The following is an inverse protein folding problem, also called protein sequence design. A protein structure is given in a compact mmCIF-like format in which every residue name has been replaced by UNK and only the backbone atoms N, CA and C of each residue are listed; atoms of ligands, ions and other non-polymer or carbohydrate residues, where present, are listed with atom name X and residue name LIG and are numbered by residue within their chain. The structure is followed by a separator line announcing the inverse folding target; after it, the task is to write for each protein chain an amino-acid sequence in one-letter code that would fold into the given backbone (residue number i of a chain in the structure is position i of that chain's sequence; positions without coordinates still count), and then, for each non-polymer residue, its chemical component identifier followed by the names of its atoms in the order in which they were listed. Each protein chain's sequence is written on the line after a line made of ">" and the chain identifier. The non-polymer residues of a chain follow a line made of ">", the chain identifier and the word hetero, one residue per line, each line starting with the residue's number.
data_IF_246260486363
#
_entry.id   IF_246260486363
#
_cell.length_a   1.000
_cell.length_b   1.000
_cell.length_c   1.000
_cell.angle_alpha   90.00
_cell.angle_beta   90.00
_cell.angle_gamma   90.00
#
_symmetry.space_group_name_H-M   'P 1'
#
loop_
_entity.id
_entity.type
_entity.pdbx_description
1 polymer ?
#
# COMPACT_ATOMS: atom_id res chain seq x y z
N UNK A 1 59.17 70.77 9.39
CA UNK A 1 57.93 69.23 9.45
C UNK A 1 57.06 69.52 9.11
N UNK A 2 56.46 68.86 7.92
CA UNK A 2 55.37 68.88 7.45
C UNK A 2 54.59 67.44 7.25
N UNK A 3 53.55 67.20 7.71
CA UNK A 3 52.97 65.66 7.32
C UNK A 3 52.00 65.59 6.43
N UNK A 4 51.62 65.75 5.40
CA UNK A 4 50.94 66.19 4.31
C UNK A 4 50.06 64.67 4.45
N UNK A 5 48.88 64.60 4.63
CA UNK A 5 47.98 63.09 4.45
C UNK A 5 47.02 63.40 3.57
N UNK A 6 47.12 62.39 2.43
CA UNK A 6 46.43 62.06 1.47
C UNK A 6 45.55 61.23 2.48
N UNK A 7 43.96 61.82 1.91
CA UNK A 7 42.65 61.16 2.02
C UNK A 7 42.53 60.61 0.61
N UNK A 8 42.50 58.88 0.52
CA UNK A 8 41.60 58.21 -0.18
C UNK A 8 40.81 58.37 -0.58
N UNK A 9 39.50 59.07 -1.47
CA UNK A 9 38.07 58.65 -1.39
C UNK A 9 37.92 57.36 -1.89
N UNK A 10 37.29 56.57 -2.00
CA UNK A 10 36.96 55.28 -2.31
C UNK A 10 35.80 55.69 -2.94
N UNK A 11 35.26 55.59 -4.56
CA UNK A 11 34.55 55.67 -5.04
C UNK A 11 33.83 53.91 -4.78
N UNK A 12 32.82 53.38 -4.38
CA UNK A 12 32.25 52.92 -4.57
C UNK A 12 31.23 53.07 -5.55
N UNK A 13 31.45 52.36 -6.85
CA UNK A 13 30.34 51.87 -7.69
C UNK A 13 28.94 50.87 -7.37
N UNK A 14 28.24 51.53 -7.09
CA UNK A 14 26.64 50.65 -6.37
C UNK A 14 26.34 49.73 -8.45
N UNK A 15 26.81 49.04 -8.71
CA UNK A 15 26.61 48.24 -9.69
C UNK A 15 25.00 47.54 -9.16
N UNK A 16 23.93 48.66 -9.56
CA UNK A 16 22.69 48.33 -9.58
C UNK A 16 22.61 46.75 -10.78
N UNK A 17 22.01 45.81 -10.14
CA UNK A 17 21.32 44.47 -11.00
C UNK A 17 20.36 44.65 -11.01
N UNK A 18 20.14 45.23 -12.54
CA UNK A 18 18.88 45.01 -13.13
C UNK A 18 17.94 44.33 -13.19
N UNK A 19 17.21 43.93 -13.16
CA UNK A 19 16.47 42.67 -13.81
C UNK A 19 15.76 42.83 -15.24
N UNK A 20 15.69 41.45 -16.08
CA UNK A 20 15.34 41.47 -17.73
C UNK A 20 14.25 42.19 -17.66
N UNK A 21 13.07 42.39 -16.49
CA UNK A 21 11.95 42.57 -16.53
C UNK A 21 11.55 43.58 -15.27
N UNK A 22 10.62 44.21 -15.54
CA UNK A 22 10.44 45.53 -14.39
C UNK A 22 8.75 45.12 -14.42
N UNK A 23 8.13 45.26 -13.01
CA UNK A 23 7.03 45.97 -12.77
C UNK A 23 5.77 47.10 -13.95
N UNK A 24 6.98 47.61 -14.54
CA UNK A 24 6.04 47.94 -15.74
C UNK A 24 5.64 46.89 -16.61
N UNK A 25 6.23 45.74 -16.63
CA UNK A 25 5.96 44.98 -17.81
C UNK A 25 4.71 43.97 -17.52
N UNK A 26 4.24 43.66 -19.08
CA UNK A 26 3.03 42.90 -18.50
C UNK A 26 3.45 41.18 -18.31
N UNK A 27 4.83 41.14 -18.20
CA UNK A 27 5.61 39.74 -17.76
C UNK A 27 5.69 39.96 -15.99
N UNK A 28 5.16 39.18 -15.33
CA UNK A 28 5.32 38.84 -13.94
C UNK A 28 6.59 38.15 -13.61
N UNK A 29 7.00 39.03 -12.76
CA UNK A 29 8.22 38.69 -11.93
C UNK A 29 7.89 37.42 -10.78
N UNK A 30 8.77 36.47 -11.02
CA UNK A 30 8.40 35.17 -11.01
C UNK A 30 9.49 34.84 -9.38
N UNK A 31 9.45 34.35 -8.58
CA UNK A 31 10.25 34.07 -7.46
C UNK A 31 10.23 33.12 -6.31
N UNK A 32 10.95 32.40 -5.94
CA UNK A 32 10.28 31.59 -4.81
C UNK A 32 8.95 31.53 -3.71
N UNK A 33 8.85 32.45 -3.65
CA UNK A 33 8.32 33.15 -2.69
C UNK A 33 6.59 33.31 -3.58
N UNK A 34 6.59 33.57 -4.83
CA UNK A 34 5.50 33.54 -4.86
C UNK A 34 4.81 32.77 -6.13
N UNK A 35 5.85 31.92 -6.39
CA UNK A 35 5.60 30.75 -7.52
C UNK A 35 4.28 29.91 -7.67
N UNK A 36 4.65 29.53 -6.07
CA UNK A 36 3.04 28.65 -5.69
C UNK A 36 2.32 28.87 -5.95
N UNK A 37 1.81 30.61 -5.49
CA UNK A 37 0.38 30.72 -5.48
C UNK A 37 0.29 31.66 -7.04
N UNK A 38 1.33 32.07 -7.51
CA UNK A 38 0.76 32.36 -8.77
C UNK A 38 0.59 31.00 -9.88
N UNK A 39 1.46 30.30 -10.50
CA UNK A 39 1.33 29.36 -11.23
C UNK A 39 0.59 28.34 -10.37
N UNK A 40 1.58 27.52 -9.57
CA UNK A 40 1.04 25.77 -9.47
C UNK A 40 -0.11 25.99 -8.93
N UNK A 41 -0.88 27.59 -7.65
CA UNK A 41 -2.65 27.05 -7.50
C UNK A 41 -3.38 28.14 -8.28
N UNK A 42 -3.14 28.22 -9.73
CA UNK A 42 -3.59 29.47 -10.71
C UNK A 42 -4.16 28.30 -11.29
N UNK A 43 -5.69 28.35 -11.79
CA UNK A 43 -5.85 27.87 -12.93
C UNK A 43 -5.75 28.13 -14.14
N UNK A 44 -5.21 29.56 -14.45
CA UNK A 44 -4.81 30.29 -15.95
C UNK A 44 -3.32 29.17 -16.55
N UNK A 45 -3.01 28.99 -17.65
CA UNK A 45 -2.46 28.67 -18.32
C UNK A 45 -1.23 29.75 -18.08
N UNK A 46 -0.06 28.95 -17.55
CA UNK A 46 1.11 29.65 -17.42
C UNK A 46 2.67 29.54 -18.23
N UNK A 47 3.34 30.78 -18.88
CA UNK A 47 4.55 30.89 -19.58
C UNK A 47 5.45 31.41 -19.09
N UNK A 48 6.30 30.30 -18.56
CA UNK A 48 6.83 30.86 -17.58
C UNK A 48 8.59 30.83 -18.22
N UNK A 49 9.32 31.57 -18.51
CA UNK A 49 11.03 31.85 -18.72
C UNK A 49 11.68 31.57 -17.90
N UNK A 50 13.03 30.76 -17.72
CA UNK A 50 13.63 30.76 -16.60
C UNK A 50 15.22 31.12 -17.72
N UNK A 51 15.53 32.60 -17.10
CA UNK A 51 16.76 33.39 -17.49
C UNK A 51 17.41 33.15 -16.43
N UNK A 52 18.63 34.17 -17.28
CA UNK A 52 20.00 34.53 -16.48
C UNK A 52 20.56 36.25 -16.71
N UNK A 53 20.51 37.17 -16.14
CA UNK A 53 20.77 38.71 -16.48
C UNK A 53 21.86 38.89 -17.52
N UNK A 54 22.97 37.79 -17.17
CA UNK A 54 23.89 38.13 -17.85
C UNK A 54 23.78 37.27 -19.11
N UNK A 55 22.91 36.63 -19.93
CA UNK A 55 23.19 35.61 -20.75
C UNK A 55 22.45 36.90 -21.92
N UNK A 56 23.11 36.71 -22.79
CA UNK A 56 22.79 37.25 -24.25
C UNK A 56 21.68 36.97 -25.15
N UNK A 57 21.62 35.23 -24.82
CA UNK A 57 20.59 34.68 -25.41
C UNK A 57 19.12 35.60 -24.81
N UNK A 58 19.06 35.64 -23.69
CA UNK A 58 18.01 36.13 -22.67
C UNK A 58 17.56 37.47 -22.92
N UNK A 59 19.03 38.27 -23.26
CA UNK A 59 18.53 39.69 -23.34
C UNK A 59 17.75 39.50 -24.74
N UNK A 60 18.06 38.61 -25.85
CA UNK A 60 17.43 39.00 -27.06
C UNK A 60 15.95 38.81 -26.72
N UNK A 61 15.64 37.61 -25.81
CA UNK A 61 14.50 36.56 -26.51
C UNK A 61 13.16 37.97 -24.89
N UNK A 62 14.10 38.79 -24.45
CA UNK A 62 13.20 39.75 -23.82
C UNK A 62 12.36 40.66 -24.46
N UNK A 63 12.36 41.47 -25.59
CA UNK A 63 11.54 42.21 -26.54
C UNK A 63 10.58 41.38 -26.80
N UNK A 64 10.60 39.70 -27.34
CA UNK A 64 9.45 39.14 -27.67
C UNK A 64 8.80 38.47 -26.35
N UNK A 65 9.44 38.39 -25.42
CA UNK A 65 8.76 37.91 -24.57
C UNK A 65 7.60 38.66 -23.46
N UNK A 66 8.06 40.26 -23.51
CA UNK A 66 7.40 41.30 -23.62
C UNK A 66 6.16 41.67 -24.66
N UNK A 67 6.42 41.21 -25.89
CA UNK A 67 5.44 41.54 -26.98
C UNK A 67 4.23 39.79 -26.94
N UNK A 68 4.83 39.18 -26.11
CA UNK A 68 3.88 37.74 -25.88
C UNK A 68 3.30 38.16 -24.74
N UNK A 69 4.35 38.76 -23.49
CA UNK A 69 3.07 38.90 -22.54
C UNK A 69 1.95 40.21 -22.80
N UNK A 70 2.00 40.72 -23.25
CA UNK A 70 1.62 42.01 -23.66
C UNK A 70 0.16 41.52 -24.83
N UNK A 71 0.29 40.55 -25.88
CA UNK A 71 -0.59 40.07 -26.93
C UNK A 71 -1.39 38.91 -26.29
N UNK A 72 -0.88 38.55 -25.03
CA UNK A 72 -1.77 37.02 -24.50
C UNK A 72 -2.11 37.46 -23.07
N UNK A 73 -2.36 39.12 -22.83
CA UNK A 73 -2.95 39.90 -21.62
C UNK A 73 -4.19 39.40 -21.34
N UNK A 74 -4.19 38.56 -20.12
CA UNK A 74 -5.80 38.27 -19.37
C UNK A 74 -6.39 36.77 -20.16
N UNK A 75 -5.17 36.32 -21.41
CA UNK A 75 -5.48 35.21 -22.10
C UNK A 75 -4.83 34.08 -21.39
N UNK A 76 -3.58 34.33 -21.24
CA UNK A 76 -2.63 33.21 -21.36
C UNK A 76 -1.28 34.03 -20.18
N UNK A 77 -0.89 33.62 -18.65
CA UNK A 77 -0.11 34.50 -17.98
C UNK A 77 1.52 33.91 -18.44
N UNK A 78 2.03 34.86 -18.90
CA UNK A 78 3.38 35.34 -18.91
C UNK A 78 4.39 35.51 -17.67
N UNK A 79 5.39 34.76 -17.11
CA UNK A 79 5.91 35.23 -16.30
C UNK A 79 7.69 34.75 -16.28
N UNK A 80 8.57 35.44 -15.67
CA UNK A 80 10.10 35.10 -15.58
C UNK A 80 10.73 34.86 -14.43
N UNK A 81 11.53 33.99 -14.35
CA UNK A 81 11.89 33.44 -13.06
C UNK A 81 13.46 34.29 -13.60
N UNK A 82 14.63 34.60 -12.93
CA UNK A 82 15.69 34.50 -13.06
C UNK A 82 16.35 33.68 -11.88
N UNK A 83 16.67 32.43 -12.74
CA UNK A 83 16.92 31.05 -12.40
C UNK A 83 18.63 31.25 -12.13
N UNK A 84 19.67 32.45 -12.30
CA UNK A 84 20.87 32.56 -11.77
C UNK A 84 20.47 32.89 -10.25
N UNK A 85 19.42 33.56 -9.86
CA UNK A 85 19.53 33.95 -8.70
C UNK A 85 18.80 32.87 -7.79
N UNK A 86 17.34 32.34 -8.50
CA UNK A 86 17.13 31.31 -7.95
C UNK A 86 17.09 30.32 -8.57
N UNK A 87 18.48 29.51 -8.10
CA UNK A 87 18.79 28.34 -8.65
C UNK A 87 18.00 26.63 -8.03
N UNK A 88 17.79 27.05 -7.50
CA UNK A 88 16.69 26.18 -6.32
C UNK A 88 15.04 25.98 -7.31
N UNK A 89 14.66 27.21 -7.99
CA UNK A 89 13.58 27.10 -8.34
C UNK A 89 13.99 26.77 -9.85
N UNK A 90 14.90 27.12 -10.39
CA UNK A 90 15.62 26.49 -12.17
C UNK A 90 15.76 25.12 -11.87
N UNK A 91 16.21 25.05 -10.96
CA UNK A 91 16.79 23.51 -10.67
C UNK A 91 15.61 22.54 -10.28
N UNK A 92 14.09 22.33 -9.62
CA UNK A 92 13.21 22.26 -9.52
C UNK A 92 12.48 21.73 -10.84
N UNK A 93 12.50 22.93 -11.82
CA UNK A 93 12.25 22.35 -12.98
C UNK A 93 13.44 21.67 -14.06
N UNK A 94 14.20 21.23 -13.70
CA UNK A 94 15.21 20.91 -14.54
C UNK A 94 15.65 21.47 -15.48
N UNK A 95 16.32 23.31 -15.40
CA UNK A 95 16.53 24.13 -16.12
C UNK A 95 18.55 23.84 -16.06
N UNK A 96 18.48 23.54 -17.68
CA UNK A 96 19.75 23.11 -17.41
C UNK A 96 20.39 24.45 -18.59
N UNK A 97 19.84 25.16 -19.12
CA UNK A 97 20.57 26.39 -19.91
C UNK A 97 19.46 27.39 -20.34
N UNK A 98 20.08 28.55 -20.17
CA UNK A 98 19.22 30.12 -20.29
C UNK A 98 19.40 30.47 -21.81
N UNK A 99 18.34 31.07 -22.03
CA UNK A 99 16.75 30.65 -21.50
C UNK A 99 15.83 29.74 -21.23
N UNK A 100 15.80 29.34 -21.20
CA UNK A 100 14.45 28.03 -20.95
C UNK A 100 13.38 28.42 -20.41
N UNK A 101 12.16 27.71 -21.81
CA UNK A 101 10.53 28.00 -21.72
C UNK A 101 9.46 27.06 -21.54
N UNK A 102 8.61 26.68 -20.12
CA UNK A 102 8.09 26.11 -19.86
C UNK A 102 6.61 26.64 -20.29
N UNK A 103 5.83 25.53 -20.31
CA UNK A 103 4.45 25.47 -20.21
C UNK A 103 3.25 24.99 -19.23
N UNK A 104 3.09 25.42 -18.37
CA UNK A 104 2.70 25.05 -16.88
C UNK A 104 0.98 25.04 -17.84
N UNK A 105 0.21 23.95 -17.94
CA UNK A 105 -0.88 23.35 -18.57
C UNK A 105 -1.82 23.06 -17.92
N UNK A 106 -2.72 22.01 -17.48
CA UNK A 106 -3.88 21.55 -16.54
C UNK A 106 -3.15 20.94 -15.75
N UNK A 107 -2.15 20.43 -15.78
CA UNK A 107 -1.54 19.58 -14.63
C UNK A 107 0.19 20.69 -14.62
N UNK A 108 -0.19 21.52 -13.20
CA UNK A 108 1.09 22.31 -13.07
C UNK A 108 2.22 21.75 -12.51
N UNK A 109 2.51 20.59 -12.02
CA UNK A 109 3.19 19.93 -11.67
C UNK A 109 4.45 18.90 -12.63
N UNK A 110 3.88 18.87 -14.03
CA UNK A 110 4.47 18.31 -15.27
C UNK A 110 4.57 19.28 -16.00
N UNK A 111 4.96 20.59 -15.88
CA UNK A 111 5.21 21.60 -17.03
C UNK A 111 5.95 20.96 -18.57
N UNK A 112 5.28 21.36 -19.51
CA UNK A 112 6.26 20.98 -20.80
C UNK A 112 7.41 22.09 -20.90
N UNK A 113 8.17 21.58 -21.80
CA UNK A 113 9.43 22.21 -22.37
C UNK A 113 9.13 22.96 -23.73
N UNK A 114 9.09 24.25 -24.05
CA UNK A 114 8.89 24.76 -25.13
C UNK A 114 10.22 24.95 -26.13
N UNK A 115 10.25 24.12 -27.25
CA UNK A 115 11.06 23.81 -28.02
C UNK A 115 11.03 24.81 -29.31
N UNK A 116 10.10 25.35 -29.36
CA UNK A 116 9.90 25.82 -30.90
C UNK A 116 10.90 27.33 -30.98
N UNK A 117 10.42 28.10 -31.69
CA UNK A 117 10.86 29.22 -32.64
C UNK A 117 11.27 30.62 -31.65
N UNK A 118 12.46 31.04 -30.96
CA UNK A 118 12.28 32.37 -30.16
C UNK A 118 11.29 33.74 -30.54
N UNK A 119 11.06 33.60 -31.73
CA UNK A 119 10.16 34.55 -31.89
C UNK A 119 8.87 34.98 -31.19
N UNK A 120 8.21 36.46 -31.50
CA UNK A 120 6.73 36.31 -30.02
C UNK A 120 5.81 35.19 -30.80
N UNK A 121 6.04 35.72 -32.32
CA UNK A 121 4.85 34.58 -32.78
C UNK A 121 4.75 32.94 -33.21
N UNK A 122 6.07 32.29 -32.94
CA UNK A 122 5.98 30.87 -32.39
C UNK A 122 6.12 30.51 -31.25
N UNK A 123 6.06 31.51 -30.11
CA UNK A 123 5.68 31.41 -29.00
C UNK A 123 3.96 31.74 -28.67
N UNK A 124 3.54 32.64 -29.03
CA UNK A 124 1.91 32.75 -29.08
C UNK A 124 1.18 31.58 -29.59
N UNK A 125 2.02 31.24 -31.01
CA UNK A 125 0.96 30.09 -31.44
C UNK A 125 1.14 28.65 -30.43
N UNK A 126 2.44 28.35 -29.88
CA UNK A 126 2.11 27.31 -28.77
C UNK A 126 1.73 27.84 -27.62
N UNK A 127 1.23 28.80 -27.13
CA UNK A 127 0.34 29.13 -26.05
C UNK A 127 -0.67 29.06 -26.42
N UNK A 128 -1.29 29.32 -27.63
CA UNK A 128 -2.56 29.01 -27.95
C UNK A 128 -2.66 27.94 -27.89
N UNK A 129 -1.90 26.91 -28.77
CA UNK A 129 -2.40 25.37 -28.54
C UNK A 129 -2.27 24.54 -27.88
N UNK A 130 -1.18 25.50 -26.58
CA UNK A 130 -1.09 24.38 -25.48
C UNK A 130 -2.94 24.71 -24.37
N UNK A 131 -3.42 26.08 -25.06
CA UNK A 131 -4.93 26.95 -24.15
C UNK A 131 -5.92 25.69 -24.78
N UNK A 132 -6.02 25.64 -26.10
CA UNK A 132 -6.69 24.88 -26.81
C UNK A 132 -6.62 23.45 -25.95
N UNK A 133 -5.63 22.63 -25.46
CA UNK A 133 -5.21 21.73 -24.87
C UNK A 133 -6.14 22.07 -23.52
N UNK A 134 -5.75 22.99 -22.94
CA UNK A 134 -6.56 22.69 -21.44
C UNK A 134 -7.58 23.66 -21.48
N UNK A 135 -8.46 23.89 -22.57
CA UNK A 135 -9.70 24.19 -22.93
C UNK A 135 -10.09 23.18 -22.82
N UNK A 136 -9.72 21.84 -23.93
CA UNK A 136 -10.39 20.21 -23.94
C UNK A 136 -10.23 19.62 -22.64
N UNK A 137 -9.17 19.73 -21.93
CA UNK A 137 -9.01 19.41 -20.40
C UNK A 137 -10.05 19.37 -19.43
N UNK A 138 -10.41 21.01 -19.87
CA UNK A 138 -11.47 20.89 -18.55
C UNK A 138 -12.52 20.90 -19.03
N UNK A 139 -13.22 20.86 -20.45
CA UNK A 139 -14.27 20.33 -21.37
C UNK A 139 -14.65 18.57 -20.75
N UNK A 140 -13.67 18.66 -21.02
CA UNK A 140 -13.18 16.75 -20.78
C UNK A 140 -13.55 16.61 -19.11
N UNK A 141 -13.74 17.24 -18.42
CA UNK A 141 -13.99 16.81 -17.16
C UNK A 141 -12.79 17.01 -16.23
N UNK A 142 -11.53 17.27 -17.01
CA UNK A 142 -10.57 17.44 -16.26
C UNK A 142 -9.94 18.68 -15.85
N UNK A 143 -10.83 19.26 -14.92
CA UNK A 143 -10.43 20.94 -14.48
C UNK A 143 -9.74 20.59 -13.19
N UNK A 144 -9.36 21.48 -12.52
CA UNK A 144 -8.56 21.30 -11.31
C UNK A 144 -9.67 21.28 -10.15
N UNK A 145 -9.48 20.12 -9.09
CA UNK A 145 -10.24 19.07 -8.31
C UNK A 145 -9.53 18.24 -7.71
N UNK A 146 -9.22 18.04 -6.59
CA UNK A 146 -9.18 16.70 -5.49
C UNK A 146 -10.09 16.04 -5.82
N UNK A 147 -10.61 14.43 -6.66
CA UNK A 147 -10.35 13.82 -5.87
C UNK A 147 -10.24 12.49 -6.96
N UNK A 148 -9.67 11.00 -6.27
CA UNK A 148 -10.17 9.68 -6.66
C UNK A 148 -10.62 9.40 -8.15
N UNK A 149 -10.04 8.60 -9.12
CA UNK A 149 -10.78 7.31 -9.54
C UNK A 149 -10.87 7.45 -11.03
N UNK A 150 -10.25 6.27 -11.87
CA UNK A 150 -10.81 5.88 -12.96
C UNK A 150 -10.15 6.06 -14.43
N UNK A 151 -8.89 5.29 -14.77
CA UNK A 151 -8.20 4.40 -15.37
C UNK A 151 -8.37 4.86 -17.05
N UNK A 152 -7.62 4.70 -17.93
CA UNK A 152 -7.95 5.11 -19.65
C UNK A 152 -6.72 5.84 -20.20
N UNK A 153 -5.67 5.03 -20.31
CA UNK A 153 -4.69 4.07 -20.82
C UNK A 153 -4.31 4.87 -22.53
N UNK A 154 -3.58 5.06 -22.70
CA UNK A 154 -1.88 4.54 -23.03
C UNK A 154 -1.14 5.08 -22.87
N UNK A 155 0.36 5.17 -22.66
CA UNK A 155 1.44 4.06 -22.89
C UNK A 155 2.60 4.39 -21.86
N UNK A 156 3.14 3.43 -21.41
CA UNK A 156 4.10 3.26 -20.65
C UNK A 156 3.97 2.45 -19.35
N UNK A 157 4.20 1.17 -19.44
CA UNK A 157 4.07 -0.12 -18.49
C UNK A 157 4.80 -0.19 -17.35
N UNK A 158 5.08 0.77 -16.53
CA UNK A 158 6.30 1.01 -15.50
C UNK A 158 5.38 1.65 -14.10
N UNK A 159 4.43 1.79 -13.77
CA UNK A 159 4.43 2.46 -12.88
C UNK A 159 2.89 1.96 -12.21
N UNK A 160 2.16 0.88 -12.37
CA UNK A 160 0.58 1.22 -12.04
C UNK A 160 0.67 0.45 -10.48
N UNK A 161 1.69 -0.05 -10.11
CA UNK A 161 1.24 -0.14 -8.55
C UNK A 161 2.28 0.50 -7.70
N UNK A 162 2.94 1.52 -7.96
CA UNK A 162 4.44 1.86 -7.00
C UNK A 162 3.24 3.43 -6.46
N UNK A 163 2.85 3.81 -5.63
CA UNK A 163 1.98 5.09 -4.73
C UNK A 163 3.25 6.07 -4.39
N UNK A 164 3.12 7.24 -5.53
CA UNK A 164 3.76 8.39 -5.11
C UNK A 164 3.40 8.73 -3.76
N UNK A 165 4.41 9.55 -2.90
CA UNK A 165 3.87 9.98 -1.93
C UNK A 165 4.50 11.12 -1.66
N UNK A 166 3.50 12.43 -0.55
CA UNK A 166 4.30 13.93 -0.58
C UNK A 166 4.35 14.32 0.71
N UNK A 167 4.98 15.26 0.94
CA UNK A 167 4.75 15.73 2.04
C UNK A 167 3.37 16.20 2.94
N UNK A 168 2.51 16.10 2.35
CA UNK A 168 1.30 16.05 2.60
C UNK A 168 0.03 14.88 2.79
N UNK A 169 0.65 13.81 2.00
CA UNK A 169 -0.37 12.49 1.72
C UNK A 169 0.76 11.38 2.62
N UNK A 170 1.80 11.86 3.18
CA UNK A 170 2.44 10.56 3.91
C UNK A 170 1.93 10.26 4.83
N UNK A 171 1.58 10.86 5.89
CA UNK A 171 1.05 10.71 7.57
C UNK A 171 -0.11 9.82 7.09
N UNK A 172 -1.08 10.20 6.91
CA UNK A 172 -2.26 9.79 6.07
C UNK A 172 -2.08 8.41 5.88
N UNK A 173 -1.51 8.47 4.57
CA UNK A 173 -1.32 7.17 3.93
C UNK A 173 -0.30 5.99 4.39
N UNK A 174 0.70 6.15 5.32
CA UNK A 174 1.44 5.28 5.94
C UNK A 174 1.23 5.38 7.23
N UNK A 175 1.44 5.72 8.18
CA UNK A 175 1.21 6.66 9.59
C UNK A 175 0.02 5.75 10.29
N UNK A 176 -0.63 6.01 9.55
CA UNK A 176 -2.49 6.23 9.98
C UNK A 176 -3.29 4.17 9.04
N UNK A 177 -1.90 4.05 8.73
CA UNK A 177 -2.66 1.99 7.71
C UNK A 177 -1.91 1.51 8.34
N UNK A 178 -3.33 0.33 8.48
CA UNK A 178 -2.77 -1.27 9.31
C UNK A 178 -2.04 -1.73 8.27
N UNK A 179 -1.42 -1.33 7.29
CA UNK A 179 -0.59 -1.95 6.06
C UNK A 179 0.85 -2.08 6.43
N UNK A 180 1.67 -2.61 5.76
CA UNK A 180 2.74 -2.48 5.74
C UNK A 180 3.33 -1.69 4.68
N UNK A 181 4.57 -0.52 4.41
CA UNK A 181 4.76 0.45 3.54
C UNK A 181 6.21 0.10 3.94
N UNK A 182 6.37 0.10 2.36
CA UNK A 182 8.47 -0.18 1.85
C UNK A 182 8.34 1.22 0.84
N UNK A 183 9.08 2.07 1.07
CA UNK A 183 9.02 3.58 0.79
C UNK A 183 10.39 3.73 0.18
N UNK A 184 10.74 4.28 -0.99
CA UNK A 184 11.59 5.04 -1.37
C UNK A 184 11.93 6.10 -1.65
N UNK A 185 12.81 6.53 -0.67
CA UNK A 185 13.27 8.05 -1.18
C UNK A 185 14.14 8.01 -2.41
N UNK A 186 13.52 9.24 -3.16
CA UNK A 186 14.58 8.84 -4.22
C UNK A 186 14.95 10.67 -5.11
N UNK A 187 15.75 10.35 -5.92
CA UNK A 187 16.13 11.63 -6.65
C UNK A 187 15.90 11.28 -8.11
N UNK A 188 15.03 12.49 -9.10
CA UNK A 188 14.59 12.36 -10.32
C UNK A 188 16.18 12.28 -11.61
N UNK A 189 17.59 12.73 -10.84
CA UNK A 189 18.44 12.92 -11.39
C UNK A 189 19.44 11.53 -10.81
N UNK A 190 19.03 11.01 -10.27
CA UNK A 190 20.09 9.67 -9.19
C UNK A 190 20.29 8.84 -10.32
N UNK A 191 21.38 8.00 -10.73
CA UNK A 191 21.79 7.10 -11.60
C UNK A 191 21.18 5.91 -11.19
N UNK A 192 21.54 5.85 -9.55
CA UNK A 192 20.91 4.37 -8.94
C UNK A 192 19.98 4.58 -8.78
N UNK A 193 19.06 5.38 -8.89
CA UNK A 193 17.41 5.28 -8.34
C UNK A 193 16.66 5.18 -10.01
N UNK A 194 17.35 5.74 -11.00
CA UNK A 194 17.06 5.22 -12.10
C UNK A 194 17.15 3.83 -12.35
N UNK A 195 18.19 3.03 -12.36
CA UNK A 195 18.08 1.45 -12.16
C UNK A 195 17.43 0.97 -11.71
N UNK A 196 17.28 1.71 -10.44
CA UNK A 196 15.92 0.98 -9.05
C UNK A 196 14.28 0.41 -9.51
N UNK A 197 14.38 2.28 -10.06
CA UNK A 197 12.22 2.47 -10.78
C UNK A 197 12.59 0.99 -11.57
N UNK A 198 12.51 0.05 -12.58
CA UNK A 198 12.21 -1.00 -12.74
C UNK A 198 12.01 -2.07 -12.62
N UNK A 199 12.69 -2.32 -11.43
CA UNK A 199 12.98 -3.47 -10.25
C UNK A 199 11.65 -2.75 -9.19
N UNK A 200 11.54 -1.98 -8.63
CA UNK A 200 10.99 -1.42 -7.74
C UNK A 200 9.43 -1.55 -8.09
N UNK A 201 9.08 -1.27 -9.42
CA UNK A 201 7.74 -1.37 -9.90
C UNK A 201 7.21 -2.34 -10.40
N UNK A 202 8.11 -3.25 -10.70
CA UNK A 202 7.85 -4.61 -11.16
C UNK A 202 7.43 -5.15 -9.39
N UNK A 203 8.49 -5.45 -8.86
CA UNK A 203 7.93 -5.67 -7.54
C UNK A 203 6.82 -5.14 -6.52
N UNK A 204 6.70 -4.52 -6.90
CA UNK A 204 5.21 -3.67 -6.62
C UNK A 204 4.06 -4.03 -7.01
N UNK A 205 4.05 -4.26 -8.08
CA UNK A 205 3.37 -5.67 -8.91
C UNK A 205 2.66 -6.67 -8.22
N UNK A 206 3.89 -7.29 -7.48
CA UNK A 206 4.03 -8.70 -7.99
C UNK A 206 3.40 -8.95 -6.25
N UNK A 207 4.12 -7.80 -5.27
CA UNK A 207 3.71 -7.45 -3.89
C UNK A 207 2.10 -7.30 -3.82
N UNK A 208 1.54 -6.23 -4.15
CA UNK A 208 0.08 -6.57 -4.28
C UNK A 208 -0.46 -7.50 -4.68
N UNK A 209 -0.28 -8.09 -5.64
CA UNK A 209 -0.88 -9.13 -5.89
C UNK A 209 -0.77 -10.22 -4.39
N UNK A 210 0.49 -11.05 -4.01
CA UNK A 210 0.82 -11.49 -3.89
C UNK A 210 0.03 -11.58 -1.88
N UNK A 211 0.53 -10.04 -2.05
CA UNK A 211 -0.08 -9.86 -0.01
C UNK A 211 -1.88 -9.12 0.03
N UNK A 212 -2.51 -9.08 -1.25
CA UNK A 212 -3.59 -8.61 -1.69
C UNK A 212 -3.44 -7.20 -1.17
N UNK A 213 -2.18 -6.42 -1.41
CA UNK A 213 -2.38 -4.96 -1.18
C UNK A 213 -2.27 -4.81 0.54
N UNK A 214 -1.83 -5.67 1.20
CA UNK A 214 -1.21 -5.78 2.96
C UNK A 214 -0.23 -5.17 3.02
N UNK A 215 0.81 -5.11 1.92
CA UNK A 215 2.12 -4.74 1.63
C UNK A 215 2.33 -3.94 0.58
N UNK A 216 2.28 -2.69 0.61
CA UNK A 216 2.66 -1.69 -0.27
C UNK A 216 4.21 -1.15 -0.52
N UNK A 217 4.47 -0.75 -2.02
CA UNK A 217 6.15 0.03 -2.57
C UNK A 217 5.54 1.59 -2.65
N UNK A 218 5.77 2.32 -2.04
CA UNK A 218 5.72 3.69 -2.73
C UNK A 218 7.18 4.62 -2.73
N UNK A 219 6.81 5.64 -3.60
CA UNK A 219 7.87 6.66 -3.68
C UNK A 219 8.14 7.58 -3.60
N UNK A 220 8.95 8.40 -2.84
CA UNK A 220 8.90 10.17 -2.41
C UNK A 220 9.51 10.49 -3.11
N UNK A 221 9.55 11.07 -3.58
CA UNK A 221 10.92 12.17 -4.47
C UNK A 221 11.28 13.41 -3.41
N UNK A 222 12.24 13.05 -2.63
CA UNK A 222 13.07 13.35 -1.19
C UNK A 222 13.73 14.90 -1.64
N UNK A 223 13.74 15.43 -3.17
CA UNK A 223 14.68 16.51 -3.95
C UNK A 223 13.58 17.57 -3.36
N UNK A 224 11.89 17.34 -3.67
CA UNK A 224 10.97 17.78 -3.56
C UNK A 224 10.38 17.85 -2.33
N UNK A 225 10.10 16.85 -1.52
CA UNK A 225 9.87 16.67 -0.25
C UNK A 225 10.46 16.45 0.95
N UNK A 226 11.50 18.34 0.92
CA UNK A 226 12.34 18.26 1.91
C UNK A 226 11.96 17.96 3.87
N UNK A 227 11.02 18.16 3.68
CA UNK A 227 10.09 17.60 5.42
C UNK A 227 10.19 16.71 5.49
N UNK A 228 9.48 14.91 4.81
CA UNK A 228 10.12 13.74 5.14
C UNK A 228 11.37 13.41 4.82
N UNK A 229 12.07 14.24 4.02
CA UNK A 229 13.68 13.63 3.83
C UNK A 229 14.48 14.22 5.10
N UNK A 230 14.01 15.46 5.69
CA UNK A 230 14.75 15.85 7.00
C UNK A 230 14.16 14.92 8.15
N UNK A 231 12.98 14.77 8.58
CA UNK A 231 12.40 14.00 9.19
C UNK A 231 12.91 12.18 9.16
N UNK A 232 12.78 12.07 8.38
CA UNK A 232 13.34 10.62 8.67
C UNK A 232 15.28 10.53 7.88
N UNK A 233 16.03 11.63 8.16
CA UNK A 233 17.53 11.53 7.74
C UNK A 233 17.65 10.90 6.79
N UNK A 234 17.42 10.89 5.88
CA UNK A 234 17.97 11.18 4.10
C UNK A 234 18.88 11.42 3.46
N UNK A 235 19.77 10.92 3.64
CA UNK A 235 21.57 11.55 3.64
C UNK A 235 22.07 10.97 1.86
N UNK A 236 20.84 10.71 1.38
CA UNK A 236 21.69 9.53 0.21
C UNK A 236 20.52 8.63 -0.33
N UNK A 237 20.74 8.77 -1.31
CA UNK A 237 19.75 8.28 -2.65
C UNK A 237 20.57 6.68 -3.40
N UNK A 238 19.38 5.70 -3.66
CA UNK A 238 18.25 5.41 -2.91
C UNK A 238 18.29 5.05 -1.42
N UNK A 239 17.85 5.85 -0.70
CA UNK A 239 17.56 5.09 0.55
C UNK A 239 15.66 4.40 0.59
N UNK A 240 15.82 3.35 1.54
CA UNK A 240 14.50 2.53 1.29
C UNK A 240 13.99 2.32 2.45
N UNK A 241 13.24 2.94 3.71
CA UNK A 241 12.69 2.05 4.38
C UNK A 241 11.44 1.41 4.81
N UNK A 242 11.22 0.91 5.73
CA UNK A 242 9.98 -0.27 6.15
C UNK A 242 9.20 1.04 6.89
N UNK A 243 7.92 0.80 6.89
CA UNK A 243 7.09 1.27 8.26
C UNK A 243 5.93 0.55 8.05
N UNK A 244 5.57 0.11 9.25
CA UNK A 244 4.60 -0.51 10.21
C UNK A 244 3.98 0.11 11.07
N UNK A 245 2.47 0.00 11.68
CA UNK A 245 2.25 0.78 12.76
C UNK A 245 2.39 0.66 14.21
N UNK A 246 2.57 1.35 15.31
CA UNK A 246 3.22 1.10 16.19
C UNK A 246 4.67 0.65 16.12
N UNK A 247 5.27 0.79 15.24
CA UNK A 247 6.84 0.40 15.39
C UNK A 247 7.75 1.28 14.66
N UNK A 248 9.32 1.37 15.07
CA UNK A 248 9.75 2.64 14.39
C UNK A 248 10.54 2.35 13.65
N UNK A 249 10.33 3.14 11.81
CA UNK A 249 11.11 3.10 10.35
C UNK A 249 12.00 2.24 10.89
N UNK A 250 12.57 1.29 10.00
CA UNK A 250 13.60 0.63 9.49
C UNK A 250 13.92 1.24 8.14
N UNK A 251 15.52 0.65 8.19
CA UNK A 251 16.58 0.88 6.74
C UNK A 251 16.01 -0.80 6.52
N UNK A 252 16.09 -0.15 4.97
CA UNK A 252 15.75 -1.54 3.84
C UNK A 252 17.81 -1.64 3.44
N UNK A 253 18.14 -2.64 3.99
CA UNK A 253 19.99 -3.16 3.50
C UNK A 253 19.81 -4.04 2.71
N UNK A 254 18.33 -4.87 2.06
CA UNK A 254 18.83 -5.86 1.43
C UNK A 254 19.20 -5.78 -0.56
N UNK A 255 19.14 -6.75 -1.08
CA UNK A 255 19.31 -6.28 -2.90
C UNK A 255 18.64 -5.81 -2.93
N UNK A 256 18.68 -4.70 -3.88
CA UNK A 256 17.96 -4.06 -4.94
C UNK A 256 17.34 -4.81 -6.31
N UNK A 257 17.56 -5.89 -5.80
CA UNK A 257 16.56 -6.69 -7.21
C UNK A 257 15.00 -7.10 -7.10
N UNK A 258 14.38 -7.06 -8.36
CA UNK A 258 12.96 -7.09 -7.93
C UNK A 258 12.51 -8.35 -6.76
N UNK A 259 13.67 -9.52 -7.11
CA UNK A 259 13.47 -11.00 -6.12
C UNK A 259 14.12 -10.73 -4.89
N UNK A 260 15.02 -9.81 -4.59
CA UNK A 260 14.79 -9.63 -3.09
C UNK A 260 13.68 -8.68 -2.40
N UNK A 261 13.16 -7.48 -2.99
CA UNK A 261 12.35 -6.62 -3.16
C UNK A 261 11.12 -7.47 -2.41
N UNK A 262 10.63 -8.29 -3.41
CA UNK A 262 9.52 -9.11 -3.29
C UNK A 262 9.45 -9.98 -2.25
N UNK A 263 10.88 -10.75 -2.11
CA UNK A 263 11.21 -11.88 -0.96
C UNK A 263 11.13 -10.62 0.91
N UNK A 264 11.52 -9.97 0.78
CA UNK A 264 11.12 -8.86 1.85
C UNK A 264 9.82 -8.85 1.95
N UNK A 265 9.24 -8.26 1.10
CA UNK A 265 8.13 -7.44 1.16
C UNK A 265 7.11 -8.90 1.99
N UNK A 266 7.10 -9.59 1.47
CA UNK A 266 6.79 -11.32 1.97
C UNK A 266 6.73 -12.01 3.46
N UNK A 267 7.83 -11.09 3.53
CA UNK A 267 8.58 -11.93 4.80
C UNK A 267 7.78 -10.78 5.99
N UNK A 268 7.75 -9.59 5.51
CA UNK A 268 6.82 -7.95 6.06
C UNK A 268 5.42 -8.62 6.32
N UNK A 269 5.20 -9.32 4.89
CA UNK A 269 4.12 -9.62 5.29
C UNK A 269 3.78 -10.97 6.33
N UNK A 270 4.30 -11.55 6.25
CA UNK A 270 4.12 -12.90 7.11
C UNK A 270 4.62 -12.37 9.01
N UNK A 271 5.27 -11.74 8.86
CA UNK A 271 5.34 -10.36 10.37
C UNK A 271 4.29 -10.27 11.08
N UNK A 272 4.05 -9.27 10.22
CA UNK A 272 2.93 -8.68 9.87
C UNK A 272 0.98 -9.20 10.06
N UNK A 273 0.82 -10.60 9.91
CA UNK A 273 -0.14 -11.13 9.74
C UNK A 273 -0.95 -11.08 10.65
N UNK A 274 -2.11 -10.12 11.28
CA UNK A 274 -3.03 -10.49 12.10
C UNK A 274 -3.14 -12.09 12.45
N UNK A 275 -3.29 -11.68 14.72
CA UNK A 275 -3.15 -12.74 14.57
C UNK A 275 -4.72 -13.70 14.19
N UNK A 276 -4.01 -15.09 14.26
CA UNK A 276 -5.00 -15.70 13.50
C UNK A 276 -6.47 -16.12 14.52
N UNK A 277 -7.26 -15.98 13.26
CA UNK A 277 -8.69 -16.15 13.96
C UNK A 277 -9.41 -17.61 14.10
N UNK A 278 -9.08 -18.48 15.00
CA UNK A 278 -10.09 -19.42 15.48
C UNK A 278 -11.41 -19.68 15.39
N UNK A 279 -12.15 -19.89 14.36
CA UNK A 279 -13.59 -20.16 13.98
C UNK A 279 -14.22 -21.23 14.70
N UNK A 280 -15.31 -21.38 14.71
CA UNK A 280 -16.45 -22.24 15.24
C UNK A 280 -16.98 -22.94 14.03
N UNK A 281 -17.02 -23.97 13.71
CA UNK A 281 -17.97 -24.20 12.39
C UNK A 281 -19.28 -24.13 12.36
N UNK A 282 -20.01 -22.97 12.23
CA UNK A 282 -21.23 -22.74 12.83
C UNK A 282 -21.77 -22.61 11.37
N UNK A 283 -21.11 -22.78 10.03
CA UNK A 283 -22.05 -22.33 8.89
C UNK A 283 -20.98 -22.99 7.43
N UNK A 284 -21.71 -23.45 6.28
CA UNK A 284 -20.75 -23.62 5.12
C UNK A 284 -19.83 -22.37 4.93
N UNK A 285 -20.66 -21.31 4.81
CA UNK A 285 -19.62 -20.03 5.06
C UNK A 285 -18.71 -19.43 5.74
N UNK A 286 -18.61 -20.01 6.69
CA UNK A 286 -17.26 -20.00 7.59
C UNK A 286 -16.39 -20.89 7.35
N UNK A 287 -16.53 -22.93 6.51
CA UNK A 287 -15.92 -23.46 6.50
C UNK A 287 -14.93 -23.46 4.93
N UNK A 288 -15.72 -22.58 3.96
CA UNK A 288 -15.58 -22.05 2.90
C UNK A 288 -14.43 -21.41 2.80
N UNK A 289 -15.06 -20.21 3.65
CA UNK A 289 -14.09 -19.18 3.26
C UNK A 289 -12.91 -19.46 3.91
N UNK A 290 -12.74 -19.68 5.62
CA UNK A 290 -11.58 -20.67 5.73
C UNK A 290 -11.06 -21.38 5.57
N UNK A 291 -11.65 -22.63 4.32
CA UNK A 291 -10.26 -23.16 3.89
C UNK A 291 -10.13 -23.50 2.33
N UNK A 292 -11.14 -22.44 2.27
CA UNK A 292 -10.77 -21.83 0.28
C UNK A 292 -9.49 -20.77 0.23
N UNK A 293 -10.09 -19.80 1.10
CA UNK A 293 -9.07 -18.35 0.88
C UNK A 293 -7.07 -18.99 1.61
N UNK A 294 -7.45 -20.20 1.47
CA UNK A 294 -5.94 -20.51 2.67
C UNK A 294 -5.24 -21.80 1.55
N UNK A 295 -3.90 -22.41 1.63
CA UNK A 295 -3.46 -23.09 1.59
C UNK A 295 -3.77 -24.38 2.50
N UNK A 296 -3.87 -24.35 3.56
CA UNK A 296 -4.17 -25.01 4.46
C UNK A 296 -5.00 -24.89 5.31
N UNK A 297 -6.13 -25.84 5.71
CA UNK A 297 -7.26 -25.46 6.88
C UNK A 297 -7.10 -26.40 7.37
N UNK A 298 -6.55 -25.70 9.28
CA UNK A 298 -6.74 -26.71 10.14
C UNK A 298 -7.69 -27.00 10.98
N UNK A 299 -8.47 -28.19 10.71
CA UNK A 299 -10.01 -28.77 11.71
C UNK A 299 -9.48 -28.98 12.75
N UNK A 300 -9.81 -28.91 13.82
CA UNK A 300 -10.11 -29.44 15.45
C UNK A 300 -11.91 -30.06 15.47
N UNK A 301 -12.00 -30.67 16.03
CA UNK A 301 -12.77 -31.65 16.49
C UNK A 301 -12.11 -32.51 17.95
N UNK A 302 -12.93 -31.33 18.58
CA UNK A 302 -13.11 -31.10 20.32
C UNK A 302 -14.57 -32.09 20.98
N UNK A 303 -14.03 -32.70 22.07
CA UNK A 303 -15.09 -33.36 22.76
C UNK A 303 -16.35 -32.86 22.75
N UNK A 304 -17.28 -33.33 23.01
CA UNK A 304 -18.91 -32.58 23.78
C UNK A 304 -18.37 -31.74 24.77
N UNK A 305 -19.38 -30.77 24.95
CA UNK A 305 -19.14 -29.65 25.79
C UNK A 305 -19.75 -30.31 27.33
N UNK A 306 -20.38 -31.51 27.27
CA UNK A 306 -20.73 -32.02 28.65
C UNK A 306 -19.80 -33.13 29.02
N UNK A 307 -18.63 -33.60 28.12
CA UNK A 307 -17.79 -34.20 28.44
C UNK A 307 -16.40 -33.70 29.55
N UNK A 308 -16.08 -32.06 28.87
CA UNK A 308 -15.19 -31.59 29.26
C UNK A 308 -15.48 -29.95 30.50
N UNK A 309 -16.75 -30.10 30.17
CA UNK A 309 -17.13 -28.60 30.28
C UNK A 309 -16.69 -27.08 29.56
N UNK A 310 -16.89 -26.05 29.98
CA UNK A 310 -16.49 -24.76 29.23
C UNK A 310 -14.79 -24.66 29.46
N UNK A 311 -14.45 -25.24 30.83
CA UNK A 311 -12.72 -25.26 31.10
C UNK A 311 -11.94 -25.77 30.16
N UNK A 312 -12.52 -27.27 30.23
CA UNK A 312 -12.12 -28.31 29.67
C UNK A 312 -11.85 -27.84 27.80
N UNK A 313 -12.97 -27.12 27.62
CA UNK A 313 -13.00 -26.91 25.44
C UNK A 313 -11.91 -25.80 25.72
N UNK A 314 -11.94 -24.31 26.57
CA UNK A 314 -10.86 -23.33 26.56
C UNK A 314 -9.80 -24.02 26.55
N UNK A 315 -9.30 -24.90 27.50
CA UNK A 315 -8.16 -25.45 27.34
C UNK A 315 -7.61 -25.97 25.96
N UNK A 316 -8.35 -26.70 25.17
CA UNK A 316 -8.16 -26.68 24.01
C UNK A 316 -7.84 -26.07 22.85
N UNK A 317 -9.04 -24.99 23.17
CA UNK A 317 -8.92 -23.50 22.29
C UNK A 317 -7.67 -22.69 22.34
N UNK A 318 -6.69 -22.56 24.05
CA UNK A 318 -5.74 -21.94 23.90
C UNK A 318 -4.62 -22.83 22.95
N UNK A 319 -4.64 -23.82 23.31
CA UNK A 319 -3.52 -24.86 22.76
C UNK A 319 -3.49 -24.37 21.13
N UNK A 320 -4.87 -24.27 20.62
CA UNK A 320 -4.77 -24.01 19.28
C UNK A 320 -4.46 -22.48 18.96
N UNK A 321 -4.78 -21.72 19.84
CA UNK A 321 -4.43 -20.37 19.84
C UNK A 321 -3.02 -19.67 19.49
N UNK A 322 -2.68 -21.08 20.48
CA UNK A 322 -0.92 -20.86 20.86
C UNK A 322 -0.13 -21.28 19.51
N UNK A 323 -0.63 -22.39 18.88
CA UNK A 323 -0.20 -22.97 17.84
C UNK A 323 -0.05 -22.41 16.70
N UNK A 324 -1.63 -21.88 16.23
CA UNK A 324 -1.88 -20.89 15.45
C UNK A 324 -1.06 -19.62 14.92
N UNK A 325 -0.45 -18.64 16.55
CA UNK A 325 0.35 -17.61 16.33
C UNK A 325 1.84 -18.09 15.82
N UNK A 326 2.19 -19.22 16.72
CA UNK A 326 3.21 -19.75 16.33
C UNK A 326 3.37 -20.11 14.74
N UNK A 327 2.70 -20.44 13.94
CA UNK A 327 2.45 -20.73 13.14
C UNK A 327 1.58 -19.78 11.98
N UNK A 328 1.63 -18.86 11.82
CA UNK A 328 0.91 -17.33 11.69
C UNK A 328 1.40 -16.85 10.08
N UNK A 329 2.61 -16.60 10.11
CA UNK A 329 3.62 -16.58 9.02
C UNK A 329 3.03 -17.70 7.54
N UNK A 330 2.40 -18.66 8.03
CA UNK A 330 1.77 -19.84 7.28
C UNK A 330 0.48 -19.51 6.09
N UNK A 331 -0.31 -18.47 7.35
CA UNK A 331 -1.39 -17.91 6.75
C UNK A 331 -2.51 -19.59 6.53
N UNK A 332 -2.54 -20.16 7.51
CA UNK A 332 -3.21 -21.34 7.19
C UNK A 332 -4.77 -20.59 8.27
N UNK A 333 -5.41 -21.29 7.65
CA UNK A 333 -6.98 -21.03 8.32
C UNK A 333 -7.46 -22.01 9.63
N UNK A 334 -7.74 -21.72 10.64
CA UNK A 334 -7.91 -22.38 11.64
C UNK A 334 -9.40 -22.47 12.12
N UNK A 335 -9.79 -23.60 11.98
CA UNK A 335 -11.31 -24.29 12.58
C UNK A 335 -11.23 -25.49 13.83
N UNK A 336 -12.73 -24.67 14.75
CA UNK A 336 -12.84 -25.97 15.35
C UNK A 336 -14.87 -26.24 15.23
N UNK A 337 -14.63 -27.53 15.90
CA UNK A 337 -16.21 -27.95 15.94
C UNK A 337 -16.45 -28.96 17.31
N UNK A 338 -17.31 -28.50 17.41
CA UNK A 338 -17.68 -29.78 18.90
C UNK A 338 -17.98 -31.47 17.75
N UNK A 339 -18.01 -32.67 18.41
CA UNK A 339 -17.75 -34.06 17.99
C UNK A 339 -19.51 -33.79 18.01
N UNK A 340 -19.86 -34.98 17.07
CA UNK A 340 -21.23 -34.59 16.68
C UNK A 340 -21.82 -33.89 15.86
N UNK A 341 -21.13 -32.55 16.14
CA UNK A 341 -21.95 -31.07 15.60
C UNK A 341 -21.76 -31.02 14.27
N UNK A 342 -21.19 -31.79 13.67
CA UNK A 342 -20.77 -31.87 11.75
C UNK A 342 -20.41 -33.02 11.84
N UNK A 343 -21.56 -34.08 11.73
CA UNK A 343 -20.92 -35.50 11.30
C UNK A 343 -20.89 -35.63 9.91
N UNK A 344 -20.95 -35.15 8.52
CA UNK A 344 -20.44 -35.19 7.39
C UNK A 344 -18.86 -34.85 6.88
N UNK A 345 -18.76 -33.75 7.73
CA UNK A 345 -17.56 -33.29 7.72
C UNK A 345 -16.38 -34.92 8.64
N UNK A 346 -17.11 -34.55 9.89
CA UNK A 346 -16.15 -35.94 10.43
C UNK A 346 -15.60 -37.19 9.45
N UNK A 347 -17.28 -37.56 8.82
CA UNK A 347 -17.18 -38.81 8.23
C UNK A 347 -16.25 -38.42 7.15
N UNK A 348 -16.42 -37.29 6.17
CA UNK A 348 -15.42 -37.43 5.10
C UNK A 348 -13.94 -37.47 5.62
N UNK A 349 -13.43 -36.95 6.96
CA UNK A 349 -12.23 -36.70 7.48
C UNK A 349 -11.85 -38.10 7.96
N UNK A 350 -12.96 -39.05 7.89
CA UNK A 350 -12.37 -40.81 9.13
C UNK A 350 -12.17 -40.04 10.34
N UNK A 351 -13.10 -38.88 10.63
CA UNK A 351 -13.18 -39.07 12.10
C UNK A 351 -14.02 -39.15 12.63
N UNK A 352 -13.98 -39.71 14.51
CA UNK A 352 -14.82 -40.42 14.81
C UNK A 352 -14.78 -42.01 15.39
N UNK A 353 -14.11 -42.53 14.67
CA UNK A 353 -13.19 -43.76 14.95
C UNK A 353 -11.93 -43.80 16.22
N UNK A 354 -11.54 -42.93 16.52
CA UNK A 354 -10.42 -43.16 17.10
C UNK A 354 -10.36 -42.42 18.29
N UNK A 355 -12.25 -41.85 18.68
CA UNK A 355 -12.09 -40.64 19.78
C UNK A 355 -12.20 -39.20 19.54
N UNK A 356 -12.19 -38.14 21.01
CA UNK A 356 -12.06 -37.23 20.48
C UNK A 356 -11.05 -37.00 21.64
N UNK A 357 -10.60 -35.16 21.62
CA UNK A 357 -9.95 -34.65 20.30
C UNK A 357 -9.65 -35.00 19.36
N UNK A 358 -9.98 -34.48 18.33
CA UNK A 358 -9.24 -35.15 16.81
C UNK A 358 -8.46 -34.13 15.69
N UNK A 359 -7.99 -34.08 14.95
CA UNK A 359 -7.35 -32.79 14.40
C UNK A 359 -7.14 -33.37 12.60
N UNK A 360 -7.76 -32.49 11.69
CA UNK A 360 -7.39 -32.83 10.36
C UNK A 360 -6.52 -31.37 9.83
N UNK A 361 -5.57 -31.52 8.76
CA UNK A 361 -5.48 -30.44 8.05
C UNK A 361 -5.71 -30.35 6.17
N UNK A 362 -6.88 -29.87 6.27
CA UNK A 362 -7.78 -30.25 4.29
C UNK A 362 -6.83 -28.70 3.65
N UNK A 363 -6.37 -29.49 2.64
CA UNK A 363 -6.56 -29.07 0.96
C UNK A 363 -7.56 -29.00 0.59
N UNK A 364 -8.18 -27.79 0.41
CA UNK A 364 -9.89 -27.64 0.04
C UNK A 364 -9.49 -27.72 -1.65
N UNK A 365 -8.22 -26.99 -1.85
CA UNK A 365 -7.75 -27.12 -3.80
C UNK A 365 -7.70 -28.46 -4.12
N UNK A 366 -6.98 -29.17 -3.27
CA UNK A 366 -6.30 -30.71 -3.62
C UNK A 366 -7.50 -31.57 -3.32
N UNK A 367 -8.28 -31.44 -2.85
CA UNK A 367 -9.58 -32.35 -1.95
C UNK A 367 -8.76 -33.91 -0.97
N UNK A 368 -7.45 -33.45 -0.28
CA UNK A 368 -6.76 -33.70 0.26
C UNK A 368 -6.94 -33.75 1.94
N UNK A 369 -6.51 -34.20 2.66
CA UNK A 369 -6.48 -34.13 4.07
C UNK A 369 -5.39 -35.26 4.79
N UNK A 370 -4.90 -34.59 5.70
CA UNK A 370 -4.06 -35.38 6.72
C UNK A 370 -4.73 -35.50 8.22
N UNK A 371 -4.44 -36.44 9.22
CA UNK A 371 -4.95 -36.63 10.18
C UNK A 371 -3.64 -36.50 11.11
N UNK A 372 -3.74 -35.92 11.95
CA UNK A 372 -2.82 -35.96 13.30
C UNK A 372 -3.36 -37.31 14.09
N UNK A 373 -1.95 -38.03 14.00
CA UNK A 373 -1.82 -39.28 14.34
C UNK A 373 -1.55 -39.25 16.02
N UNK A 374 -0.32 -38.15 16.13
CA UNK A 374 0.16 -37.64 17.68
C UNK A 374 -1.13 -37.41 18.51
N UNK A 375 -0.40 -37.17 19.96
CA UNK A 375 -1.50 -36.67 20.79
C UNK A 375 -2.07 -35.30 20.37
N UNK A 376 -2.93 -35.32 20.67
CA UNK A 376 -3.73 -33.35 20.90
C UNK A 376 -3.27 -32.86 22.37
N UNK A 377 -1.74 -32.61 21.96
CA UNK A 377 -1.25 -31.86 22.80
C UNK A 377 -0.50 -30.78 22.33
N UNK A 378 0.31 -29.76 22.70
CA UNK A 378 0.85 -28.62 22.14
C UNK A 378 2.33 -29.22 21.66
N UNK A 379 2.93 -30.15 21.69
CA UNK A 379 4.23 -30.96 21.12
C UNK A 379 3.72 -31.54 19.74
N UNK A 380 2.97 -32.86 19.89
CA UNK A 380 1.77 -33.57 19.20
C UNK A 380 1.26 -32.55 17.66
N UNK A 381 0.63 -31.11 18.17
CA UNK A 381 -0.13 -30.79 17.24
C UNK A 381 1.26 -30.28 16.49
N UNK A 382 2.23 -29.70 17.14
CA UNK A 382 3.18 -28.91 16.96
C UNK A 382 4.11 -29.92 15.67
N UNK A 383 4.14 -31.05 16.30
CA UNK A 383 4.99 -32.04 15.31
C UNK A 383 4.24 -32.17 13.99
N UNK A 384 2.96 -32.54 14.26
CA UNK A 384 2.36 -32.65 12.91
C UNK A 384 2.36 -31.27 11.78
N UNK A 385 1.96 -30.17 12.63
CA UNK A 385 1.94 -28.95 11.81
C UNK A 385 3.44 -28.50 11.01
N UNK A 386 5.18 -29.34 11.74
CA UNK A 386 6.32 -28.89 11.01
C UNK A 386 6.45 -29.98 10.20
N UNK A 387 5.45 -31.18 10.43
CA UNK A 387 5.34 -32.18 8.87
C UNK A 387 5.13 -31.56 7.86
N UNK A 388 3.40 -31.03 8.13
CA UNK A 388 2.78 -30.32 7.06
C UNK A 388 3.55 -29.54 6.51
N UNK A 389 4.17 -28.54 7.14
CA UNK A 389 4.98 -27.46 6.40
C UNK A 389 6.31 -27.84 5.30
N UNK A 390 6.49 -28.46 5.42
CA UNK A 390 7.87 -29.47 5.01
C UNK A 390 6.76 -30.36 3.58
N UNK A 391 5.86 -30.47 3.59
CA UNK A 391 5.28 -31.29 2.50
C UNK A 391 5.46 -32.98 2.83
N UNK A 392 5.69 -32.91 4.62
CA UNK A 392 5.85 -34.37 4.80
C UNK A 392 4.44 -34.57 5.43
N UNK A 393 4.26 -36.15 5.74
CA UNK A 393 3.04 -36.83 6.03
C UNK A 393 1.88 -37.58 5.15
N UNK A 394 1.24 -38.50 5.89
CA UNK A 394 0.65 -39.49 4.74
C UNK A 394 -0.88 -38.66 4.73
N UNK A 395 -1.18 -38.83 3.30
CA UNK A 395 -2.29 -37.63 3.00
C UNK A 395 -3.19 -38.68 2.20
N UNK A 396 -4.83 -38.46 2.79
CA UNK A 396 -6.10 -39.40 2.23
C UNK A 396 -7.09 -38.03 1.31
N UNK A 397 -7.66 -38.79 0.12
CA UNK A 397 -9.14 -37.99 -0.15
C UNK A 397 -9.77 -37.50 0.53
N UNK A 398 -10.08 -36.23 0.55
CA UNK A 398 -11.59 -36.06 1.37
C UNK A 398 -13.03 -37.11 0.63
N UNK A 399 -13.31 -37.66 1.43
CA UNK A 399 -14.58 -38.71 0.62
C UNK A 399 -15.67 -37.64 -0.04
N UNK A 400 -16.12 -38.19 -0.67
CA UNK A 400 -17.29 -37.39 -1.60
C UNK A 400 -16.49 -36.90 -2.97
N UNK A 401 -15.47 -36.17 -3.08
CA UNK A 401 -14.61 -35.81 -4.01
C UNK A 401 -14.64 -34.12 -4.06
N UNK A 402 -15.62 -33.65 -2.88
CA UNK A 402 -16.09 -31.84 -2.79
C UNK A 402 -16.00 -32.09 -1.20
N UNK A 403 -16.47 -30.75 -1.03
CA UNK A 403 -16.19 -30.22 0.25
C UNK A 403 -16.87 -30.89 1.28
N UNK A 404 -17.41 -31.43 1.91
CA UNK A 404 -18.73 -31.81 2.79
C UNK A 404 -19.44 -30.71 3.01
N UNK A 405 -20.49 -31.37 3.50
CA UNK A 405 -21.73 -30.44 3.86
C UNK A 405 -21.40 -30.15 5.41
N UNK A 406 -21.67 -29.17 5.57
CA UNK A 406 -21.83 -28.21 6.95
C UNK A 406 -23.31 -27.60 7.25
N UNK A 407 -23.53 -28.14 8.52
CA UNK A 407 -24.99 -27.76 9.32
C UNK A 407 -24.94 -26.47 10.17
N UNK A 408 -26.12 -26.01 9.51
CA UNK A 408 -26.10 -24.38 10.18
C UNK A 408 -26.22 -24.63 12.02
N UNK A 409 -25.49 -23.81 12.75
CA UNK A 409 -25.84 -24.11 13.71
C UNK A 409 -25.68 -22.65 14.93
N UNK A 410 -26.72 -22.49 16.00
CA UNK A 410 -25.56 -21.30 16.74
C UNK A 410 -24.68 -21.61 17.21
N UNK A 411 -24.00 -20.47 17.75
CA UNK A 411 -22.24 -20.20 18.18
C UNK A 411 -22.70 -20.97 19.41
N UNK A 412 -21.24 -21.59 20.41
CA UNK A 412 -21.47 -22.10 21.85
C UNK A 412 -21.42 -20.69 22.23
N UNK A 413 -22.17 -20.83 23.56
CA UNK A 413 -22.42 -19.45 24.46
C UNK A 413 -21.47 -19.32 25.15
N UNK A 414 -20.44 -20.18 25.56
CA UNK A 414 -19.27 -19.61 26.20
C UNK A 414 -19.44 -20.94 27.53
N UNK A 415 -20.62 -20.77 28.22
CA UNK A 415 -20.78 -21.87 29.05
C UNK A 415 -20.79 -23.55 29.19
N UNK A 416 -20.66 -24.14 29.96
CA UNK A 416 -21.09 -25.56 30.51
C UNK A 416 -22.44 -26.03 29.56
N UNK A 417 -22.22 -27.14 29.28
CA UNK A 417 -23.75 -27.80 28.71
C UNK A 417 -24.98 -28.09 30.04
N UNK A 418 -25.91 -27.93 29.78
CA UNK A 418 -26.75 -28.27 30.89
C UNK A 418 -27.28 -29.95 30.13
N UNK A 419 -27.48 -30.59 31.04
CA UNK A 419 -27.96 -32.07 30.56
C UNK A 419 -29.28 -31.51 30.04
N UNK A 420 -30.03 -32.13 28.93
CA UNK A 420 -31.79 -31.79 29.07
C UNK A 420 -32.11 -32.84 30.79
N UNK A 421 -32.82 -31.57 30.92
CA UNK A 421 -34.23 -32.09 32.25
C UNK A 421 -34.95 -33.59 31.48
N UNK A 422 -34.24 -34.63 32.27
CA UNK A 422 -35.09 -35.98 32.15
C UNK A 422 -36.48 -35.41 32.45
N UNK A 423 -37.58 -35.29 31.64
CA UNK A 423 -39.02 -35.21 32.15
C UNK A 423 -38.95 -36.71 33.13
N UNK A 424 -39.09 -36.73 33.95
CA UNK A 424 -39.52 -37.98 34.99
C UNK A 424 -40.58 -38.68 34.02
N UNK A 425 -40.41 -39.98 33.27
CA UNK A 425 -40.75 -40.94 32.41
C UNK A 425 -41.60 -41.05 34.01
N UNK A 426 -42.93 -40.98 33.62
CA UNK A 426 -44.12 -41.34 34.55
C UNK A 426 -44.20 -42.43 34.10
N UNK A 427 -43.67 -43.59 34.92
CA UNK A 427 -43.99 -45.51 34.79
C UNK A 427 -45.14 -45.51 35.60
N UNK A 428 -46.02 -44.41 36.11
CA UNK A 428 -47.12 -45.01 36.58
C UNK A 428 -48.59 -45.86 35.15
N UNK A 429 -48.30 -45.12 34.28
CA UNK A 429 -48.81 -45.98 33.31
C UNK A 429 -48.10 -47.32 32.52
N UNK A 430 -47.19 -47.70 33.24
CA UNK A 430 -46.85 -49.16 32.98
C UNK A 430 -47.54 -50.13 33.23
N UNK A 431 -48.61 -50.20 33.20
CA UNK A 431 -49.77 -52.08 33.51
C UNK A 431 -48.52 -53.14 33.20
N UNK A 432 -48.18 -53.14 33.82
CA UNK A 432 -47.24 -55.15 34.20
C UNK A 432 -48.69 -55.57 34.26
N UNK A 433 -49.44 -55.61 33.07
CA UNK A 433 -50.76 -57.06 33.28
C UNK A 433 -49.98 -57.84 31.94
N UNK A 434 -49.46 -58.91 32.26
CA UNK A 434 -49.55 -60.59 31.50
C UNK A 434 -47.98 -61.38 32.15
N UNK A 435 -48.38 -61.64 33.44
CA UNK A 435 -46.98 -62.41 33.69
C UNK A 435 -47.76 -63.39 35.10
N UNK A 436 -49.23 -63.45 34.88
CA UNK A 436 -49.33 -64.62 35.88
C UNK A 436 -50.59 -65.61 34.59
N UNK A 437 -49.80 -66.99 35.17
CA UNK A 437 -51.23 -68.08 35.00
C UNK A 437 -51.31 -68.39 33.25
N UNK A 438 -50.01 -69.20 32.54
CA UNK A 438 -50.75 -70.64 32.71
C UNK A 438 -49.54 -71.71 33.24
N UNK A 439 -50.44 -71.84 34.13
CA UNK A 439 -50.28 -73.20 34.97
C UNK A 439 -50.86 -74.63 34.57
N UNK A 440 -50.24 -75.64 34.34
CA UNK A 440 -50.39 -77.01 34.35
C UNK A 440 -49.98 -77.84 32.98
#
# INVERSE_FOLDING_TARGET
>A
MARLVLGLMSCTLFVAVNGLYSSSDDVIELTPSNFNREVIQSDSLWLVEFYAPWCGHCQRLTPEGKKVATALKDVVKVGAVDADKHQSLGGQYGVQGFPTIKIFGSNKNRPEDYQGGRTGEAIVDAALSALRQLVKDRLGGRGGGYSSGKQGRSEGSGKKDVIELTDDTFDKNVLDSEDVWMVEFYAPWCGHCKNLEPEWAAAATEVKEQTKGKVKLAAVDATVNQVLASRYGIRGFPTIKIFQKGESPVDYDGGRTRSDIVTRALDLFSDNAPPPELLEIISEDVAKKSCEEHQLCVVAVLPHILDTGAAGRNSYLEVLLKLADKYKKKMWGWLWTEAGAQTELEHALGIGGFGYPAMAAINARKMKFALLKGSFSEQGINEFLRELSFGRGSTAPVGGGAFPAISTREPWDGKDGELPVEDDIDLSDVELDDLEKDEL
#
